data_IF_000319846946
#
_entry.id   IF_000319846946
#
_cell.length_a   1.000
_cell.length_b   1.000
_cell.length_c   1.000
_cell.angle_alpha   90.00
_cell.angle_beta   90.00
_cell.angle_gamma   90.00
#
_symmetry.space_group_name_H-M   'P 1'
#
loop_
_entity.id
_entity.type
_entity.pdbx_description
1 polymer ?
#
# COMPACT_ATOMS: atom_id res chain seq x y z
N UNK A 1 18.04 27.21 -9.07
CA UNK A 1 18.00 27.11 -10.96
C UNK A 1 17.57 25.84 -12.02
N UNK A 2 17.28 24.47 -11.98
CA UNK A 2 16.58 24.03 -12.85
C UNK A 2 15.00 24.29 -13.15
N UNK A 3 14.73 24.18 -11.72
CA UNK A 3 13.53 24.57 -11.70
C UNK A 3 12.49 25.30 -12.04
N UNK A 4 13.82 26.95 -11.70
CA UNK A 4 12.77 27.99 -12.21
C UNK A 4 13.41 28.23 -14.22
N UNK A 5 13.77 27.70 -14.53
CA UNK A 5 14.18 26.88 -15.95
C UNK A 5 13.01 26.05 -16.64
N UNK A 6 12.54 25.15 -15.99
CA UNK A 6 11.75 24.27 -16.56
C UNK A 6 9.61 25.47 -16.40
N UNK A 7 9.54 25.86 -15.13
CA UNK A 7 8.52 26.76 -14.92
C UNK A 7 8.48 27.85 -16.06
N UNK A 8 9.44 28.15 -16.19
CA UNK A 8 10.10 29.85 -17.49
C UNK A 8 9.69 29.36 -18.58
N UNK A 9 10.07 28.42 -18.77
CA UNK A 9 9.43 27.09 -20.39
C UNK A 9 8.29 26.45 -21.00
N UNK A 10 7.99 26.18 -19.27
CA UNK A 10 6.36 25.92 -19.30
C UNK A 10 5.38 27.35 -20.01
N UNK A 11 5.80 28.54 -19.07
CA UNK A 11 5.28 29.75 -19.39
C UNK A 11 5.26 30.17 -20.84
N UNK A 12 6.68 30.30 -21.12
CA UNK A 12 7.16 30.77 -22.58
C UNK A 12 6.13 30.05 -23.24
N UNK A 13 5.94 28.72 -23.27
CA UNK A 13 5.38 27.59 -24.34
C UNK A 13 3.59 28.23 -23.87
N UNK A 14 3.23 28.84 -22.79
CA UNK A 14 1.42 28.62 -23.15
C UNK A 14 1.33 30.21 -23.74
N UNK A 15 2.18 30.95 -23.46
CA UNK A 15 1.67 32.50 -23.26
C UNK A 15 2.40 32.78 -25.06
N UNK A 16 3.02 32.24 -25.63
CA UNK A 16 3.82 32.13 -27.02
C UNK A 16 4.54 33.58 -27.28
N UNK A 17 5.61 33.88 -25.62
CA UNK A 17 6.21 34.89 -25.42
C UNK A 17 7.53 34.30 -25.15
N UNK A 18 8.54 35.05 -25.30
CA UNK A 18 10.31 34.75 -25.16
C UNK A 18 10.59 35.17 -23.90
N UNK A 19 9.99 35.14 -22.41
CA UNK A 19 10.69 36.01 -21.02
C UNK A 19 11.33 35.70 -20.47
N UNK A 20 11.73 33.81 -20.45
CA UNK A 20 12.45 33.12 -20.29
C UNK A 20 13.79 33.48 -19.91
N UNK A 21 14.51 34.32 -20.85
CA UNK A 21 16.10 35.02 -20.78
C UNK A 21 16.08 36.32 -19.72
N UNK A 22 14.79 36.93 -19.92
CA UNK A 22 14.89 38.39 -18.57
C UNK A 22 14.69 38.17 -17.70
N UNK A 23 14.13 36.76 -17.21
CA UNK A 23 13.88 36.47 -15.74
C UNK A 23 14.77 35.71 -15.14
N UNK A 24 15.49 34.82 -15.91
CA UNK A 24 16.30 33.69 -15.65
C UNK A 24 18.06 34.68 -15.54
N UNK A 25 17.84 35.35 -15.71
CA UNK A 25 19.08 37.25 -15.67
C UNK A 25 18.80 37.39 -14.46
N UNK A 26 17.49 37.48 -13.93
CA UNK A 26 16.87 38.11 -13.13
C UNK A 26 17.32 37.18 -11.94
N UNK A 27 16.88 35.92 -11.91
CA UNK A 27 17.18 35.38 -10.86
C UNK A 27 18.40 34.41 -10.51
N UNK A 28 19.37 34.54 -11.62
CA UNK A 28 20.70 34.34 -11.44
C UNK A 28 21.52 35.44 -10.44
N UNK A 29 21.00 36.84 -10.83
CA UNK A 29 21.34 37.89 -10.06
C UNK A 29 21.25 38.07 -8.68
N UNK A 30 20.10 37.55 -8.34
CA UNK A 30 19.10 37.35 -7.24
C UNK A 30 20.51 36.57 -6.23
N UNK A 31 20.12 37.34 -4.73
CA UNK A 31 20.89 36.62 -3.55
C UNK A 31 20.42 35.19 -3.14
N UNK A 32 19.60 34.86 -3.23
CA UNK A 32 19.53 33.62 -3.57
C UNK A 32 20.07 32.51 -3.85
N UNK A 33 20.92 33.09 -5.51
CA UNK A 33 21.94 32.26 -6.49
C UNK A 33 23.37 32.99 -5.98
N UNK A 34 23.46 34.15 -5.91
CA UNK A 34 24.80 34.63 -5.69
C UNK A 34 25.13 34.46 -4.60
N UNK A 35 24.22 34.31 -3.10
CA UNK A 35 24.85 34.27 -2.15
C UNK A 35 25.43 32.46 -1.63
N UNK A 36 26.49 32.57 -1.26
CA UNK A 36 27.43 31.06 -0.53
C UNK A 36 27.34 31.38 0.77
N UNK A 37 26.61 32.25 1.44
CA UNK A 37 26.39 32.34 2.92
C UNK A 37 26.08 31.24 3.22
N UNK A 38 25.06 30.29 2.70
CA UNK A 38 24.36 28.96 3.43
C UNK A 38 25.37 27.26 2.91
N UNK A 39 26.35 27.86 1.48
CA UNK A 39 26.78 26.76 1.43
C UNK A 39 28.12 27.11 2.52
N UNK A 40 28.63 27.92 2.76
CA UNK A 40 29.93 28.19 4.16
C UNK A 40 29.14 27.83 5.34
N UNK A 41 27.99 27.92 6.01
CA UNK A 41 27.23 27.86 6.38
C UNK A 41 27.18 25.95 6.87
N UNK A 42 27.13 25.49 5.97
CA UNK A 42 27.01 24.21 5.44
C UNK A 42 28.37 23.60 5.69
N UNK A 43 29.14 24.08 4.96
CA UNK A 43 30.17 23.09 5.69
C UNK A 43 30.98 23.30 6.72
N UNK A 44 31.08 24.74 7.57
CA UNK A 44 30.98 24.94 9.22
C UNK A 44 30.52 24.12 9.63
N UNK A 45 29.29 23.90 9.62
CA UNK A 45 28.64 22.76 10.64
C UNK A 45 29.29 21.71 10.52
N UNK A 46 28.93 21.47 9.02
CA UNK A 46 29.74 19.69 9.11
C UNK A 46 31.40 19.81 9.48
N UNK A 47 32.06 20.69 9.36
CA UNK A 47 33.63 20.85 10.48
C UNK A 47 33.48 20.60 11.56
N UNK A 48 32.05 21.44 11.89
CA UNK A 48 32.49 21.49 13.46
C UNK A 48 31.77 20.01 14.12
N UNK A 49 31.16 19.26 13.31
CA UNK A 49 30.43 17.81 13.74
C UNK A 49 31.68 16.86 13.33
N UNK A 50 32.24 17.09 12.33
CA UNK A 50 33.67 16.32 12.16
C UNK A 50 34.45 16.03 13.87
N UNK A 51 35.08 17.43 13.96
CA UNK A 51 35.59 17.79 15.15
C UNK A 51 35.21 17.11 16.48
N UNK A 52 33.41 17.74 16.49
CA UNK A 52 33.17 17.19 18.06
C UNK A 52 32.42 15.62 18.30
N UNK A 53 32.12 15.13 16.89
CA UNK A 53 31.00 13.56 17.19
C UNK A 53 31.74 12.65 16.52
N UNK A 54 32.55 12.95 15.40
CA UNK A 54 33.47 11.80 14.63
C UNK A 54 34.89 12.17 15.04
N UNK A 55 35.56 12.71 15.99
CA UNK A 55 37.04 12.75 16.49
C UNK A 55 37.80 12.66 15.19
N UNK A 56 37.56 13.80 13.84
CA UNK A 56 38.10 14.09 13.07
C UNK A 56 38.21 13.14 11.83
N UNK A 57 37.20 11.72 12.29
CA UNK A 57 36.08 11.13 10.97
C UNK A 57 35.69 11.43 9.99
N UNK A 58 35.73 12.08 8.55
CA UNK A 58 34.99 12.58 7.65
C UNK A 58 33.93 11.70 7.39
N UNK A 59 34.70 10.37 6.93
CA UNK A 59 33.66 9.42 6.29
C UNK A 59 32.46 9.49 6.75
N UNK A 60 32.50 9.19 8.88
CA UNK A 60 31.73 8.72 9.72
C UNK A 60 31.18 9.80 9.66
N UNK A 61 31.21 11.16 9.74
CA UNK A 61 30.59 12.43 9.80
C UNK A 61 29.60 12.55 9.08
N UNK A 62 29.82 12.00 7.74
CA UNK A 62 29.09 12.25 6.66
C UNK A 62 28.26 11.39 6.43
N UNK A 63 28.31 9.68 7.09
CA UNK A 63 27.59 8.71 7.42
C UNK A 63 25.87 9.22 7.86
N UNK A 64 26.38 10.31 9.27
CA UNK A 64 24.92 10.62 10.27
C UNK A 64 24.65 11.94 9.44
N UNK A 65 25.45 12.83 8.84
CA UNK A 65 25.07 14.53 8.24
C UNK A 65 24.27 13.92 7.13
N UNK A 66 24.90 13.24 5.86
CA UNK A 66 23.60 12.49 4.76
C UNK A 66 22.49 12.00 5.29
N UNK A 67 21.28 12.33 4.66
CA UNK A 67 19.92 11.92 5.05
C UNK A 67 20.13 10.54 3.82
N UNK A 68 20.43 9.37 4.45
CA UNK A 68 21.01 8.06 4.34
C UNK A 68 19.72 8.57 3.57
N UNK A 69 19.55 8.00 2.00
CA UNK A 69 18.70 7.53 0.99
C UNK A 69 18.71 5.92 1.37
N UNK A 70 17.73 5.06 1.68
CA UNK A 70 17.79 3.96 2.81
C UNK A 70 17.85 2.87 0.95
N UNK A 71 18.92 2.08 1.64
CA UNK A 71 19.18 1.56 0.02
C UNK A 71 17.52 0.80 -0.03
N UNK A 72 17.66 0.40 -1.46
CA UNK A 72 16.44 -0.25 -1.77
C UNK A 72 16.90 -1.53 -1.67
N UNK A 73 16.34 -2.24 -0.69
CA UNK A 73 16.15 -3.70 0.10
C UNK A 73 16.08 -4.88 -1.54
N UNK A 74 16.81 -5.62 -2.20
CA UNK A 74 16.11 -6.72 -2.78
C UNK A 74 15.65 -7.91 -2.19
N UNK A 75 15.49 -7.78 -0.80
CA UNK A 75 15.20 -8.99 -0.30
C UNK A 75 13.21 -8.26 0.16
N UNK A 76 12.89 -7.34 -0.25
CA UNK A 76 11.51 -6.88 0.07
C UNK A 76 10.90 -7.70 -1.36
N UNK A 77 11.07 -7.60 -2.32
CA UNK A 77 11.07 -7.96 -4.14
C UNK A 77 10.98 -9.46 -3.86
N UNK A 78 11.90 -9.86 -3.08
CA UNK A 78 11.88 -11.46 -3.07
C UNK A 78 10.87 -11.81 -2.05
N UNK A 79 10.22 -11.26 -0.84
CA UNK A 79 9.69 -11.52 -0.09
C UNK A 79 8.51 -11.44 -0.55
N UNK A 80 8.25 -10.13 -1.07
CA UNK A 80 6.64 -9.94 -1.93
C UNK A 80 6.35 -10.93 -2.91
N UNK A 81 7.36 -11.39 -3.91
CA UNK A 81 7.26 -12.55 -5.02
C UNK A 81 6.90 -13.98 -3.92
N UNK A 82 7.78 -14.35 -2.89
CA UNK A 82 7.32 -15.18 -2.07
C UNK A 82 5.76 -15.67 -1.28
N UNK A 83 5.25 -14.63 -0.74
CA UNK A 83 3.84 -14.46 -0.01
C UNK A 83 2.91 -14.21 -1.41
N UNK A 84 3.02 -13.83 -2.49
CA UNK A 84 2.29 -13.62 -3.32
C UNK A 84 2.06 -15.06 -3.98
N UNK A 85 3.10 -15.89 -4.46
CA UNK A 85 3.00 -17.13 -4.74
C UNK A 85 2.23 -18.54 -3.46
N UNK A 86 2.52 -17.72 -2.64
CA UNK A 86 2.25 -18.84 -1.45
C UNK A 86 0.32 -18.57 -1.11
N UNK A 87 0.02 -17.24 -1.42
CA UNK A 87 -1.41 -16.72 -1.21
C UNK A 87 -1.76 -17.58 -2.48
N UNK A 88 -1.51 -17.84 -3.96
CA UNK A 88 -1.95 -17.80 -4.75
C UNK A 88 -1.83 -19.76 -4.66
N UNK A 89 -1.36 -20.01 -4.15
CA UNK A 89 -0.91 -21.70 -3.78
C UNK A 89 -2.27 -22.15 -2.85
N UNK A 90 -2.22 -21.61 -1.38
CA UNK A 90 -2.72 -21.78 -0.55
C UNK A 90 -4.45 -21.49 -0.90
N UNK A 91 -4.63 -20.77 -2.17
CA UNK A 91 -5.66 -20.00 -2.72
C UNK A 91 -6.88 -21.43 -3.22
N UNK A 92 -5.93 -21.97 -4.30
CA UNK A 92 -5.95 -22.85 -5.10
C UNK A 92 -6.76 -23.99 -4.32
N UNK A 93 -5.73 -24.19 -3.33
CA UNK A 93 -5.76 -25.35 -2.36
C UNK A 93 -6.76 -25.14 -1.77
N UNK A 94 -7.36 -24.05 -1.29
CA UNK A 94 -8.65 -23.98 -0.45
C UNK A 94 -10.01 -24.36 -1.70
N UNK A 95 -9.60 -24.02 -2.67
CA UNK A 95 -11.01 -24.04 -3.78
C UNK A 95 -10.73 -25.27 -3.73
N UNK A 96 -10.24 -26.45 -4.17
CA UNK A 96 -9.48 -28.26 -4.15
C UNK A 96 -10.36 -28.59 -2.97
N UNK A 97 -10.21 -27.99 -1.86
CA UNK A 97 -11.08 -28.71 -0.47
C UNK A 97 -12.06 -28.19 -0.43
N UNK A 98 -12.63 -26.75 -0.89
CA UNK A 98 -13.90 -26.43 -0.98
C UNK A 98 -14.81 -27.30 -1.45
N UNK A 99 -14.12 -27.79 -3.26
CA UNK A 99 -15.13 -28.65 -3.77
C UNK A 99 -15.31 -30.19 -2.99
N UNK A 100 -14.35 -30.47 -2.78
CA UNK A 100 -13.94 -32.24 -2.13
C UNK A 100 -15.14 -32.03 -1.09
N UNK A 101 -14.96 -31.29 -0.46
CA UNK A 101 -15.84 -31.16 1.17
C UNK A 101 -17.63 -31.00 0.47
N UNK A 102 -17.73 -31.02 -0.52
CA UNK A 102 -19.38 -31.63 -0.61
C UNK A 102 -19.84 -29.90 -0.16
N UNK A 103 -19.74 -28.76 -0.50
CA UNK A 103 -20.11 -27.92 0.60
C UNK A 103 -21.10 -27.02 -0.33
N UNK A 104 -21.00 -27.33 -1.73
CA UNK A 104 -22.08 -26.94 -3.02
C UNK A 104 -23.59 -27.79 -2.77
N UNK A 105 -23.38 -28.78 -2.00
CA UNK A 105 -24.68 -29.23 -2.06
C UNK A 105 -25.45 -28.97 -1.23
N UNK A 106 -26.91 -28.83 -1.48
CA UNK A 106 -28.02 -28.07 -0.99
C UNK A 106 -28.24 -28.17 0.51
N UNK A 107 -27.65 -29.33 1.33
CA UNK A 107 -28.11 -29.45 2.84
C UNK A 107 -27.10 -29.05 3.65
N UNK A 108 -25.95 -28.29 3.53
CA UNK A 108 -24.90 -27.97 4.18
C UNK A 108 -24.74 -26.53 4.90
N UNK A 109 -24.87 -26.78 6.41
CA UNK A 109 -24.28 -26.21 7.34
C UNK A 109 -24.56 -24.14 7.11
N UNK A 110 -25.66 -23.88 7.27
CA UNK A 110 -25.80 -22.50 7.43
C UNK A 110 -25.02 -21.37 8.10
N UNK A 111 -24.40 -22.41 9.12
CA UNK A 111 -23.17 -21.28 10.11
C UNK A 111 -22.23 -21.18 9.18
N UNK A 112 -21.68 -21.96 8.44
CA UNK A 112 -20.19 -21.78 7.20
C UNK A 112 -20.66 -20.39 6.40
N UNK A 113 -22.02 -21.19 5.91
CA UNK A 113 -22.41 -19.63 4.88
C UNK A 113 -22.50 -17.91 5.28
N UNK A 114 -22.67 -18.46 6.98
CA UNK A 114 -22.98 -17.05 7.21
C UNK A 114 -21.94 -16.41 8.22
N UNK A 115 -20.45 -16.89 8.51
CA UNK A 115 -19.75 -16.60 8.55
C UNK A 115 -18.42 -16.56 8.26
N UNK A 116 -17.69 -17.51 7.27
CA UNK A 116 -16.78 -17.48 6.11
C UNK A 116 -16.90 -16.71 5.23
N UNK A 117 -17.88 -16.66 4.67
CA UNK A 117 -18.63 -15.62 3.46
C UNK A 117 -18.01 -13.99 4.05
N UNK A 118 -18.95 -13.54 4.95
CA UNK A 118 -18.58 -12.22 4.94
C UNK A 118 -17.26 -11.73 5.77
N UNK A 119 -16.20 -12.86 6.39
CA UNK A 119 -14.95 -12.42 6.58
C UNK A 119 -14.29 -12.85 5.36
N UNK A 120 -14.41 -13.11 4.52
CA UNK A 120 -13.77 -13.71 3.74
C UNK A 120 -13.67 -12.31 2.74
N UNK A 121 -14.72 -11.88 2.44
CA UNK A 121 -15.28 -10.69 1.92
C UNK A 121 -14.84 -9.33 2.44
N UNK A 122 -15.03 -9.65 3.64
CA UNK A 122 -14.93 -8.26 4.02
C UNK A 122 -13.04 -7.66 4.21
N UNK A 123 -11.98 -9.14 4.40
CA UNK A 123 -10.24 -8.70 4.30
C UNK A 123 -10.28 -8.68 3.30
N UNK A 124 -10.92 -9.65 2.43
CA UNK A 124 -10.78 -9.55 0.69
C UNK A 124 -10.73 -7.98 -0.40
N UNK A 125 -11.97 -7.39 0.12
CA UNK A 125 -12.22 -5.88 -0.24
C UNK A 125 -11.25 -5.27 0.44
N UNK A 126 -11.03 -5.14 1.66
CA UNK A 126 -9.97 -4.47 2.78
C UNK A 126 -8.52 -4.47 1.61
N UNK A 127 -7.90 -5.77 1.60
CA UNK A 127 -6.35 -6.12 1.14
C UNK A 127 -6.46 -5.57 -0.58
N UNK A 128 -8.07 -5.59 -1.31
CA UNK A 128 -7.99 -4.98 -2.36
C UNK A 128 -7.88 -3.34 -2.88
N UNK A 129 -8.29 -3.01 -1.81
CA UNK A 129 -8.29 -1.24 -1.76
C UNK A 129 -6.69 -1.21 -1.26
N UNK A 130 -6.10 -2.10 -0.56
CA UNK A 130 -4.54 -2.28 -0.17
C UNK A 130 -3.70 -1.96 -0.94
N UNK A 131 -4.03 -2.90 -2.22
CA UNK A 131 -3.20 -3.57 -3.63
C UNK A 131 -3.51 -2.42 -4.57
N UNK A 132 -4.48 -2.26 -4.93
CA UNK A 132 -4.82 -0.87 -5.91
C UNK A 132 -4.17 0.54 -5.02
N UNK A 133 -4.40 0.86 -4.25
CA UNK A 133 -3.62 2.30 -3.07
C UNK A 133 -1.56 2.06 -3.60
N UNK A 134 -1.32 0.31 -3.88
CA UNK A 134 -0.17 0.14 -3.86
C UNK A 134 0.33 0.18 -5.51
N UNK A 135 -1.17 0.38 -6.17
CA UNK A 135 -0.54 0.45 -7.63
C UNK A 135 -0.72 2.15 -8.31
N UNK A 136 -1.43 3.09 -7.21
CA UNK A 136 -1.14 3.92 -7.84
C UNK A 136 0.01 4.78 -7.50
N UNK A 137 0.38 4.29 -6.28
CA UNK A 137 1.66 4.95 -6.25
C UNK A 137 2.78 4.13 -7.08
N UNK A 138 2.86 3.25 -7.62
CA UNK A 138 3.53 2.81 -8.63
C UNK A 138 3.31 3.45 -9.84
N UNK A 139 2.08 3.71 -10.55
CA UNK A 139 1.52 4.67 -11.30
C UNK A 139 2.37 6.19 -11.19
N UNK A 140 2.17 6.76 -10.11
CA UNK A 140 2.99 7.73 -9.79
C UNK A 140 3.80 7.83 -10.03
N UNK A 141 5.20 6.72 -9.48
CA UNK A 141 6.28 7.53 -9.73
C UNK A 141 6.63 6.74 -11.06
N UNK A 142 6.38 5.66 -11.93
CA UNK A 142 6.31 5.85 -13.05
C UNK A 142 6.28 6.98 -14.10
N UNK A 143 4.89 7.64 -13.90
CA UNK A 143 4.91 8.57 -14.38
C UNK A 143 5.37 10.31 -13.52
N UNK A 144 7.00 9.92 -13.07
CA UNK A 144 7.66 10.93 -12.12
C UNK A 144 6.58 12.12 -11.03
N UNK A 145 5.52 11.66 -11.06
CA UNK A 145 4.76 12.82 -10.32
C UNK A 145 5.55 12.51 -8.62
N UNK A 146 5.22 13.96 -8.00
CA UNK A 146 6.13 13.74 -6.41
C UNK A 146 4.88 13.45 -5.81
N UNK A 147 4.59 12.62 -5.17
CA UNK A 147 3.58 12.26 -4.50
C UNK A 147 3.40 12.54 -2.66
N UNK A 148 5.27 12.54 -2.70
CA UNK A 148 5.45 12.43 -1.32
C UNK A 148 4.98 14.18 -1.00
N UNK A 149 5.45 15.22 -1.91
CA UNK A 149 5.21 16.39 -1.81
C UNK A 149 3.57 16.64 -2.08
N UNK A 150 2.93 15.88 -2.79
CA UNK A 150 1.40 16.31 -2.96
C UNK A 150 0.74 15.81 -1.58
N UNK A 151 0.66 15.14 -1.04
CA UNK A 151 0.45 14.57 -0.01
C UNK A 151 1.16 15.13 1.51
N UNK A 152 2.30 15.74 1.11
CA UNK A 152 3.09 16.46 2.26
C UNK A 152 3.77 15.61 3.50
N UNK A 153 4.07 14.20 2.91
CA UNK A 153 5.19 13.39 3.64
C UNK A 153 6.52 13.82 3.47
N UNK A 154 6.83 13.86 4.83
CA UNK A 154 8.45 14.02 5.08
C UNK A 154 9.07 13.08 5.26
N UNK A 155 10.17 13.62 4.23
CA UNK A 155 10.86 12.56 3.25
C UNK A 155 11.37 11.06 4.10
N UNK A 156 11.51 11.27 5.28
CA UNK A 156 11.88 10.52 6.69
C UNK A 156 10.74 9.37 6.36
N UNK A 157 9.48 9.69 5.89
CA UNK A 157 8.33 9.18 6.44
C UNK A 157 7.48 8.90 5.01
N UNK A 158 8.60 8.25 3.92
CA UNK A 158 7.72 8.12 2.52
C UNK A 158 7.07 6.73 2.78
N UNK A 159 6.28 6.22 2.41
CA UNK A 159 5.61 5.06 2.16
C UNK A 159 6.29 4.40 0.48
N UNK A 160 6.90 3.76 0.59
CA UNK A 160 7.22 3.10 -0.49
C UNK A 160 6.19 1.93 -0.90
N UNK A 161 5.69 1.96 -2.57
CA UNK A 161 4.78 1.34 -3.05
C UNK A 161 5.18 -0.28 -2.61
N UNK A 162 6.62 -0.78 -2.78
CA UNK A 162 7.06 -2.27 -2.07
C UNK A 162 6.80 -2.22 -0.93
N UNK A 163 6.94 -1.85 0.06
CA UNK A 163 6.56 -1.97 1.53
C UNK A 163 4.94 -1.97 1.77
N UNK A 164 4.09 -1.55 0.91
CA UNK A 164 2.79 -1.61 0.86
C UNK A 164 2.32 -2.85 0.14
N UNK A 165 2.78 -3.08 -0.94
CA UNK A 165 2.51 -4.69 -1.24
C UNK A 165 2.90 -5.79 -0.59
N UNK A 166 4.27 -5.37 0.01
CA UNK A 166 4.65 -6.82 0.89
C UNK A 166 3.50 -6.73 2.00
N UNK A 167 2.92 -5.75 3.09
CA UNK A 167 1.74 -5.94 3.98
C UNK A 167 0.68 -6.40 3.38
N UNK A 168 0.25 -6.18 1.89
CA UNK A 168 -0.78 -6.92 1.20
C UNK A 168 -0.37 -8.40 1.19
N UNK A 169 0.59 -8.66 0.47
CA UNK A 169 0.48 -10.02 0.21
C UNK A 169 0.78 -10.61 1.47
N UNK A 170 1.89 -10.40 2.71
CA UNK A 170 1.73 -11.29 3.49
C UNK A 170 0.16 -11.53 4.62
N UNK A 171 0.00 -10.26 4.55
CA UNK A 171 -1.83 -10.21 5.12
C UNK A 171 -2.68 -11.03 5.19
N UNK A 172 -2.82 -11.07 3.45
CA UNK A 172 -3.66 -11.86 2.30
C UNK A 172 -3.35 -13.78 2.83
N UNK A 173 -1.86 -13.68 2.62
CA UNK A 173 -1.58 -15.29 2.51
C UNK A 173 -1.52 -15.74 3.93
N UNK A 174 -1.39 -14.82 5.38
CA UNK A 174 -2.10 -15.10 6.80
C UNK A 174 -3.25 -15.68 6.70
N UNK A 175 -4.36 -14.88 6.32
CA UNK A 175 -5.34 -14.68 6.25
C UNK A 175 -6.22 -16.27 5.61
N UNK A 176 -5.52 -16.06 4.16
CA UNK A 176 -5.84 -17.12 2.96
C UNK A 176 -5.23 -18.63 4.31
N UNK A 177 -4.69 -18.73 4.82
CA UNK A 177 -3.77 -19.69 5.50
C UNK A 177 -4.62 -20.43 6.79
N UNK A 178 -5.21 -19.41 7.20
CA UNK A 178 -5.56 -19.49 8.86
C UNK A 178 -7.21 -19.91 7.75
N UNK A 179 -7.92 -19.77 6.88
CA UNK A 179 -9.17 -20.06 6.65
C UNK A 179 -8.64 -21.75 5.96
N UNK A 180 -7.87 -21.96 5.19
CA UNK A 180 -7.20 -23.33 4.54
C UNK A 180 -7.10 -24.34 5.81
N UNK A 181 -6.45 -23.63 7.09
CA UNK A 181 -6.21 -24.64 8.17
C UNK A 181 -7.99 -25.11 8.67
N UNK A 182 -7.84 -23.85 9.17
CA UNK A 182 -10.16 -24.30 9.08
C UNK A 182 -10.70 -25.01 8.14
N UNK A 183 -10.73 -24.75 7.34
CA UNK A 183 -11.19 -26.03 6.33
C UNK A 183 -11.21 -27.87 6.56
N UNK A 184 -9.65 -27.48 6.70
CA UNK A 184 -9.02 -28.65 6.53
C UNK A 184 -9.23 -29.42 8.18
N UNK A 185 -9.12 -28.48 9.42
CA UNK A 185 -9.78 -29.24 10.52
C UNK A 185 -10.66 -29.96 10.38
N UNK A 186 -12.00 -29.05 9.91
CA UNK A 186 -13.36 -29.08 9.72
C UNK A 186 -13.16 -30.86 8.90
N UNK A 187 -12.62 -31.01 7.56
CA UNK A 187 -12.66 -32.39 6.51
C UNK A 187 -12.14 -33.33 7.70
N UNK A 188 -11.29 -33.11 8.68
CA UNK A 188 -10.47 -34.29 9.07
C UNK A 188 -11.44 -34.84 10.41
N UNK A 189 -12.89 -33.80 10.90
CA UNK A 189 -13.41 -34.17 11.96
C UNK A 189 -13.17 -34.43 13.41
N UNK A 190 -12.33 -33.06 13.69
CA UNK A 190 -11.94 -33.04 14.84
C UNK A 190 -13.29 -32.45 15.54
N UNK A 191 -12.75 -32.74 17.15
CA UNK A 191 -14.09 -32.19 18.03
C UNK A 191 -14.73 -31.06 18.01
N UNK A 192 -15.81 -30.95 18.46
CA UNK A 192 -16.29 -29.44 18.04
C UNK A 192 -16.17 -28.26 18.80
N UNK A 193 -15.06 -28.66 20.13
CA UNK A 193 -14.39 -27.65 20.99
C UNK A 193 -13.24 -27.05 20.62
N UNK A 194 -12.67 -27.57 19.44
CA UNK A 194 -11.74 -26.70 19.20
C UNK A 194 -11.61 -26.16 17.40
N UNK A 195 -12.79 -26.45 16.68
CA UNK A 195 -13.00 -25.60 15.96
C UNK A 195 -13.69 -24.33 16.07
N UNK A 196 -14.50 -24.08 17.48
CA UNK A 196 -15.16 -22.82 18.07
C UNK A 196 -13.95 -21.55 18.91
N UNK A 197 -13.07 -22.10 18.33
CA UNK A 197 -11.46 -21.58 19.03
C UNK A 197 -10.68 -20.36 17.97
N UNK A 198 -11.40 -21.00 16.22
CA UNK A 198 -10.84 -20.76 15.53
C UNK A 198 -11.22 -19.13 14.76
N UNK A 199 -12.34 -18.81 15.40
CA UNK A 199 -12.90 -17.29 15.42
C UNK A 199 -11.89 -16.48 16.15
N UNK A 200 -11.73 -17.07 17.38
CA UNK A 200 -10.42 -16.17 18.26
C UNK A 200 -9.68 -16.20 17.71
N UNK A 201 -8.66 -16.86 16.93
CA UNK A 201 -7.16 -16.70 16.34
C UNK A 201 -7.71 -15.57 14.93
N UNK A 202 -8.99 -15.64 14.39
CA UNK A 202 -9.48 -14.51 13.19
C UNK A 202 -9.32 -13.49 14.13
N UNK A 203 -9.85 -13.28 15.11
CA UNK A 203 -9.95 -11.98 15.75
C UNK A 203 -8.46 -11.78 16.63
N UNK A 204 -8.00 -12.12 16.67
CA UNK A 204 -6.12 -11.60 17.31
C UNK A 204 -5.96 -11.75 15.78
N UNK A 205 -5.78 -12.32 14.99
CA UNK A 205 -4.63 -11.72 13.73
C UNK A 205 -5.73 -10.59 13.38
N UNK A 206 -7.04 -10.76 12.72
CA UNK A 206 -7.32 -8.94 13.38
C UNK A 206 -7.11 -7.94 13.82
N UNK A 207 -6.66 -8.63 15.30
CA UNK A 207 -6.61 -7.17 16.00
C UNK A 207 -4.80 -7.02 15.71
N UNK A 208 -4.19 -7.56 15.19
CA UNK A 208 -2.75 -7.70 15.41
C UNK A 208 -2.17 -6.74 14.01
N UNK A 209 -3.37 -7.04 12.95
CA UNK A 209 -3.51 -6.54 11.61
C UNK A 209 -3.89 -5.34 12.21
N UNK A 210 -4.85 -4.97 12.78
CA UNK A 210 -5.22 -4.16 13.16
C UNK A 210 -4.31 -2.41 13.51
N UNK A 211 -3.55 -3.17 14.28
CA UNK A 211 -2.31 -2.43 15.18
C UNK A 211 -1.54 -2.20 14.12
N UNK A 212 -1.01 -2.98 13.09
CA UNK A 212 -0.11 -2.96 11.95
C UNK A 212 -0.79 -1.26 11.15
N UNK A 213 -1.76 -2.06 11.10
CA UNK A 213 -2.41 -0.70 10.03
C UNK A 213 -2.92 0.32 10.82
N UNK A 214 -3.30 0.95 11.94
CA UNK A 214 -3.03 1.89 13.22
C UNK A 214 -1.80 2.55 13.28
N UNK A 215 -0.73 1.80 13.01
CA UNK A 215 0.62 2.62 13.25
C UNK A 215 0.62 2.86 11.76
N UNK A 216 0.53 2.48 10.54
CA UNK A 216 0.95 3.25 9.16
C UNK A 216 -0.36 3.91 8.42
N UNK A 217 -1.57 3.67 9.01
CA UNK A 217 -2.41 4.13 8.52
C UNK A 217 -2.55 5.81 9.11
N UNK A 218 -2.56 5.45 10.46
CA UNK A 218 -2.26 7.49 11.57
C UNK A 218 -1.18 8.20 10.60
N UNK A 219 -0.41 7.51 9.78
CA UNK A 219 0.30 8.62 9.07
C UNK A 219 -0.05 8.70 7.45
N UNK A 220 -1.55 7.93 7.79
CA UNK A 220 -1.61 8.39 5.78
C UNK A 220 -2.88 8.64 5.74
N UNK A 221 -4.14 8.06 6.94
CA UNK A 221 -5.44 8.29 6.67
C UNK A 221 -5.50 9.54 7.45
N UNK A 222 -5.28 10.53 8.18
CA UNK A 222 -5.42 11.71 8.66
C UNK A 222 -5.59 12.16 7.22
N UNK A 223 -4.84 12.49 6.47
CA UNK A 223 -4.61 13.54 5.32
C UNK A 223 -5.42 12.77 3.92
N UNK A 224 -5.18 11.70 3.98
CA UNK A 224 -5.70 11.27 2.65
C UNK A 224 -7.44 11.10 2.38
N UNK A 225 -8.01 11.55 3.25
CA UNK A 225 -9.65 11.60 3.94
C UNK A 225 -10.66 11.94 2.42
N UNK A 226 -9.60 12.17 1.68
CA UNK A 226 -10.64 13.03 0.77
C UNK A 226 -10.55 11.48 -0.69
N UNK A 227 -9.42 11.39 -0.72
CA UNK A 227 -8.85 10.26 -1.86
C UNK A 227 -9.72 9.17 -1.69
N UNK A 228 -9.82 8.42 0.13
CA UNK A 228 -10.60 7.48 -0.03
C UNK A 228 -11.83 7.40 0.15
N UNK A 229 -12.60 9.04 0.45
CA UNK A 229 -14.02 9.02 0.29
C UNK A 229 -14.00 8.82 -1.23
N UNK A 230 -13.17 9.65 -2.41
CA UNK A 230 -13.40 9.37 -3.87
C UNK A 230 -12.82 7.97 -4.39
N UNK A 231 -12.25 6.78 -4.12
CA UNK A 231 -11.94 5.59 -3.96
C UNK A 231 -12.82 4.89 -3.45
N UNK A 232 -13.73 4.88 -2.36
CA UNK A 232 -14.64 4.75 -1.69
C UNK A 232 -16.25 4.89 -2.57
N UNK A 233 -16.21 6.14 -2.75
CA UNK A 233 -17.31 6.41 -3.41
C UNK A 233 -16.93 5.82 -4.92
N UNK A 234 -15.55 5.31 -5.42
CA UNK A 234 -15.63 4.83 -7.30
C UNK A 234 -15.63 3.24 -6.76
N UNK A 235 -15.83 2.76 -5.27
CA UNK A 235 -15.82 1.11 -5.03
C UNK A 235 -17.43 1.24 -4.31
N UNK A 236 -17.99 2.10 -4.29
CA UNK A 236 -19.41 2.52 -3.86
C UNK A 236 -20.10 2.07 -5.25
N UNK A 237 -19.27 2.92 -6.40
CA UNK A 237 -20.29 3.03 -7.49
C UNK A 237 -19.80 1.86 -8.23
N UNK A 238 -19.14 1.12 -8.21
CA UNK A 238 -18.13 -0.03 -9.04
C UNK A 238 -18.76 -1.14 -8.12
N UNK A 239 -19.25 -1.30 -6.54
CA UNK A 239 -19.25 -2.52 -6.00
C UNK A 239 -20.95 -2.41 -5.35
N UNK A 240 -21.30 -0.98 -5.11
CA UNK A 240 -22.67 -1.36 -4.55
C UNK A 240 -22.72 -1.17 -5.77
N UNK A 241 -24.21 -2.21 -6.22
CA UNK A 241 -24.93 -2.38 -7.40
C UNK A 241 -25.92 -1.45 -7.20
N UNK A 242 -26.89 -0.88 -7.89
CA UNK A 242 -27.73 -0.09 -8.30
C UNK A 242 -28.66 -1.06 -7.50
N UNK A 243 -29.62 -0.80 -6.71
CA UNK A 243 -30.68 -1.05 -5.78
C UNK A 243 -32.06 -2.08 -6.39
N UNK A 244 -31.41 -1.61 -7.79
CA UNK A 244 -32.53 -2.30 -8.99
C UNK A 244 -32.12 -3.23 -9.36
N UNK A 245 -31.60 -3.86 -9.63
CA UNK A 245 -30.50 -4.40 -10.73
C UNK A 245 -30.08 -6.25 -9.90
N UNK A 246 -29.62 -6.40 -8.60
CA UNK A 246 -28.91 -7.38 -7.81
C UNK A 246 -30.21 -8.74 -7.28
N UNK A 247 -31.37 -8.57 -7.74
CA UNK A 247 -31.83 -9.57 -7.38
C UNK A 247 -32.13 -10.80 -8.30
N UNK A 248 -31.76 -10.64 -9.55
CA UNK A 248 -31.76 -11.65 -10.92
C UNK A 248 -30.43 -12.10 -10.69
N UNK A 249 -29.12 -12.04 -10.32
CA UNK A 249 -28.40 -12.52 -11.32
C UNK A 249 -28.00 -13.97 -9.98
N UNK A 250 -28.86 -13.80 -9.34
CA UNK A 250 -28.68 -15.56 -7.95
C UNK A 250 -29.29 -16.65 -8.78
N UNK A 251 -30.48 -16.11 -9.51
CA UNK A 251 -31.22 -17.70 -9.96
C UNK A 251 -30.08 -17.29 -11.56
N UNK A 252 -29.99 -16.31 -12.42
CA UNK A 252 -29.00 -16.95 -13.64
C UNK A 252 -28.03 -17.47 -13.68
N UNK A 253 -27.20 -17.41 -12.30
CA UNK A 253 -25.61 -17.98 -12.80
C UNK A 253 -26.01 -19.65 -12.28
N UNK A 254 -26.98 -19.80 -11.66
CA UNK A 254 -27.28 -21.25 -11.26
C UNK A 254 -27.70 -21.82 -12.46
N UNK A 255 -28.41 -21.10 -13.31
CA UNK A 255 -29.05 -22.06 -14.37
C UNK A 255 -28.09 -22.32 -15.62
N UNK A 256 -26.63 -21.54 -15.59
CA UNK A 256 -26.14 -21.22 -16.79
C UNK A 256 -25.02 -21.85 -16.48
N UNK A 257 -24.95 -23.01 -15.12
CA UNK A 257 -23.95 -23.80 -14.64
C UNK A 257 -24.76 -25.33 -14.66
N UNK A 258 -26.04 -25.16 -14.83
CA UNK A 258 -26.86 -26.27 -14.86
C UNK A 258 -27.78 -26.86 -16.03
N UNK A 259 -26.69 -26.14 -16.95
CA UNK A 259 -27.11 -26.62 -18.55
C UNK A 259 -26.06 -27.18 -19.29
#
# INVERSE_FOLDING_TARGET
>A
MLAFVKILKKFDKVTAKEVQTIYLKVVESSYFNSSDKAIRLMDDVEELFVRHFASGDKRKAMKYLKPNQKEESHATTFFIGLFTGGFVALFIGYCIMAHISGMYTHQSNKVYMSTSYPVLSMFSLFFLHLFLYGCNIFMWRKTRINYAFIFEFAPTKELKYRDVFLICTTSMTIVVGVMFAHLTLIVKGYSSSTVQAIPGCLLLVCYIQRYICNVYCQCCYTRMRLTLLFIQVFLLVLVCPFKILYRSSRYHFLIAIRN
#
